data_IF_299961944915
#
_entry.id   IF_299961944915
#
_cell.length_a   1.000
_cell.length_b   1.000
_cell.length_c   1.000
_cell.angle_alpha   90.00
_cell.angle_beta   90.00
_cell.angle_gamma   90.00
#
_symmetry.space_group_name_H-M   'P 1'
#
loop_
_entity.id
_entity.type
_entity.pdbx_description
1 polymer ?
#
# COMPACT_ATOMS: atom_id res chain seq x y z
N UNK A 1 -9.56 22.17 1.44
CA UNK A 1 -9.24 21.19 2.10
C UNK A 1 -8.53 21.49 2.78
N UNK A 2 -7.38 22.29 2.95
CA UNK A 2 -6.50 23.18 3.56
C UNK A 2 -6.62 23.15 5.03
N UNK A 3 -8.02 23.40 5.62
CA UNK A 3 -8.76 23.91 6.55
C UNK A 3 -9.64 23.16 7.31
N UNK A 4 -10.38 22.14 6.59
CA UNK A 4 -11.82 21.12 7.01
C UNK A 4 -10.90 20.37 6.99
N UNK A 5 -9.58 19.46 6.06
CA UNK A 5 -9.35 18.28 6.78
C UNK A 5 -8.60 18.18 8.74
N UNK A 6 -7.66 18.69 8.92
CA UNK A 6 -6.95 19.22 9.71
C UNK A 6 -7.93 19.84 10.95
N UNK A 7 -8.98 20.74 10.80
CA UNK A 7 -10.18 20.66 11.64
C UNK A 7 -10.79 19.15 11.97
N UNK A 8 -11.38 18.25 11.04
CA UNK A 8 -11.88 16.97 11.47
C UNK A 8 -10.81 16.01 11.95
N UNK A 9 -9.86 16.08 11.82
CA UNK A 9 -8.66 15.25 12.31
C UNK A 9 -8.35 15.98 14.04
N UNK A 10 -8.99 17.16 14.38
CA UNK A 10 -8.04 18.03 15.62
C UNK A 10 -9.74 17.31 16.10
N UNK A 11 -10.57 17.23 15.85
CA UNK A 11 -11.83 17.12 16.62
C UNK A 11 -11.99 16.06 16.70
N UNK A 12 -11.44 14.81 16.41
CA UNK A 12 -11.46 12.98 16.25
C UNK A 12 -10.32 12.98 17.33
N UNK A 13 -9.38 13.67 17.44
CA UNK A 13 -7.94 13.46 18.36
C UNK A 13 -8.92 14.03 19.98
N UNK A 14 -9.27 15.17 19.71
CA UNK A 14 -10.16 15.53 21.06
C UNK A 14 -11.45 14.81 21.63
N UNK A 15 -12.28 13.97 20.61
CA UNK A 15 -13.35 12.94 20.98
C UNK A 15 -12.53 11.87 21.14
N UNK A 16 -11.60 11.29 20.90
CA UNK A 16 -10.92 10.35 21.36
C UNK A 16 -10.09 10.49 22.80
N UNK A 17 -9.55 11.42 22.91
CA UNK A 17 -8.87 12.08 24.32
C UNK A 17 -10.03 12.29 25.62
N UNK A 18 -11.46 12.68 24.81
CA UNK A 18 -12.42 13.04 25.92
C UNK A 18 -13.37 11.91 26.62
N UNK A 19 -13.48 11.19 25.30
CA UNK A 19 -13.60 9.89 25.34
C UNK A 19 -12.86 8.73 26.71
N UNK A 20 -11.43 8.64 26.23
CA UNK A 20 -10.58 8.24 27.34
C UNK A 20 -10.65 8.47 28.66
N UNK A 21 -10.81 10.22 29.03
CA UNK A 21 -11.31 10.79 30.43
C UNK A 21 -12.25 10.43 31.32
N UNK A 22 -13.14 9.46 30.63
CA UNK A 22 -14.86 8.69 30.84
C UNK A 22 -14.64 7.46 31.23
N UNK A 23 -13.72 6.67 30.72
CA UNK A 23 -13.22 5.75 31.05
C UNK A 23 -13.43 4.98 32.33
N UNK A 24 -14.18 3.39 32.60
CA UNK A 24 -13.49 3.14 33.71
C UNK A 24 -12.08 2.49 34.32
N UNK A 25 -11.93 2.74 35.78
CA UNK A 25 -10.81 2.09 35.77
C UNK A 25 -10.28 0.64 35.85
N UNK A 26 -11.64 -0.03 35.61
CA UNK A 26 -11.13 -1.37 34.75
C UNK A 26 -10.92 -1.27 33.43
N UNK A 27 -11.15 -0.53 32.49
CA UNK A 27 -10.93 -0.67 31.76
C UNK A 27 -8.84 -0.19 31.34
N UNK A 28 -8.59 1.15 31.85
CA UNK A 28 -7.07 1.22 31.97
C UNK A 28 -6.31 -0.24 33.19
N UNK A 29 -7.16 -0.74 33.51
CA UNK A 29 -6.20 -2.47 34.02
C UNK A 29 -6.01 -3.21 33.52
N UNK A 30 -7.00 -3.42 32.30
CA UNK A 30 -6.70 -4.36 31.27
C UNK A 30 -6.33 -4.00 29.90
N UNK A 31 -5.92 -3.07 29.91
CA UNK A 31 -4.91 -2.36 28.58
C UNK A 31 -3.51 -1.84 29.56
N UNK A 32 -2.99 -1.78 28.49
CA UNK A 32 -1.13 -1.53 29.13
C UNK A 32 -1.45 0.37 28.15
N UNK A 33 -0.85 0.83 28.46
CA UNK A 33 -0.74 2.18 28.84
C UNK A 33 -0.24 2.74 27.62
N UNK A 34 0.62 2.25 27.00
CA UNK A 34 1.64 2.21 26.01
C UNK A 34 0.68 1.91 24.64
N UNK A 35 -0.17 1.22 24.76
CA UNK A 35 -1.40 0.80 23.94
C UNK A 35 -2.18 1.78 23.51
N UNK A 36 -2.78 2.66 24.32
CA UNK A 36 -3.66 3.49 24.46
C UNK A 36 -3.07 4.59 23.83
N UNK A 37 -1.73 5.02 24.49
CA UNK A 37 -0.82 5.77 23.86
C UNK A 37 -0.53 6.10 22.35
N UNK A 38 -1.08 4.64 21.50
CA UNK A 38 -0.47 4.22 20.26
C UNK A 38 -1.72 4.08 19.77
N UNK A 39 -3.05 4.08 19.87
CA UNK A 39 -4.33 4.32 19.58
C UNK A 39 -4.55 5.93 19.31
N UNK A 40 -4.46 6.94 20.62
CA UNK A 40 -4.59 8.43 20.66
C UNK A 40 -3.76 8.99 18.96
N UNK A 41 -2.47 8.81 19.24
CA UNK A 41 -1.21 9.10 18.57
C UNK A 41 -1.21 8.33 17.08
N UNK A 42 -0.78 7.06 17.29
CA UNK A 42 -0.51 6.71 16.17
C UNK A 42 -1.71 6.09 14.97
N UNK A 43 -2.68 5.82 15.43
CA UNK A 43 -3.86 5.66 14.85
C UNK A 43 -4.35 6.60 13.87
N UNK A 44 -4.69 7.50 14.87
CA UNK A 44 -4.69 8.88 14.57
C UNK A 44 -3.97 9.54 13.09
N UNK A 45 -2.94 9.58 13.55
CA UNK A 45 -2.17 9.88 12.02
C UNK A 45 -2.41 8.87 11.01
N UNK A 46 -2.17 7.98 10.80
CA UNK A 46 -2.55 6.56 10.02
C UNK A 46 -4.16 7.40 9.06
N UNK A 47 -5.16 7.40 9.95
CA UNK A 47 -6.50 7.79 9.35
C UNK A 47 -5.99 9.27 8.61
N UNK A 48 -5.82 10.10 9.37
CA UNK A 48 -5.49 11.41 8.69
C UNK A 48 -5.00 11.72 8.03
N UNK A 49 -3.69 10.64 7.62
CA UNK A 49 -2.61 10.48 6.59
C UNK A 49 -3.44 10.09 5.27
N UNK A 50 -4.61 9.41 5.40
CA UNK A 50 -5.62 8.48 4.78
C UNK A 50 -6.41 9.95 3.86
N UNK A 51 -7.19 10.20 4.69
CA UNK A 51 -8.18 11.86 4.20
C UNK A 51 -6.93 12.49 3.91
N UNK A 52 -5.97 13.23 4.51
CA UNK A 52 -5.30 13.99 3.64
C UNK A 52 -4.72 13.78 2.53
N UNK A 53 -4.04 12.69 2.18
CA UNK A 53 -2.98 11.96 0.86
C UNK A 53 -3.85 11.11 0.37
N UNK A 54 -4.46 10.02 0.96
CA UNK A 54 -5.10 9.01 0.15
C UNK A 54 -6.45 9.12 -0.21
N UNK A 55 -7.43 9.51 -0.12
CA UNK A 55 -8.56 9.81 -0.25
C UNK A 55 -8.37 10.80 -1.89
N UNK A 56 -7.76 12.21 -1.68
CA UNK A 56 -7.91 13.27 -2.82
C UNK A 56 -7.19 12.30 -3.66
N UNK A 57 -6.01 11.71 -3.65
CA UNK A 57 -5.40 11.33 -4.49
C UNK A 57 -5.56 9.98 -4.88
N UNK A 58 -6.20 8.98 -4.10
CA UNK A 58 -7.44 8.15 -5.07
C UNK A 58 -8.12 8.65 -5.99
N UNK A 59 -8.89 9.86 -5.39
CA UNK A 59 -10.52 10.64 -6.30
C UNK A 59 -9.59 11.04 -7.83
N UNK A 60 -8.59 11.53 -7.58
CA UNK A 60 -7.51 11.92 -9.26
C UNK A 60 -7.06 10.56 -9.56
N UNK A 61 -6.77 9.91 -9.10
CA UNK A 61 -6.37 8.59 -10.52
C UNK A 61 -7.55 7.86 -10.75
N UNK A 62 -8.66 7.76 -10.42
CA UNK A 62 -10.24 7.43 -10.17
C UNK A 62 -10.86 8.52 -11.53
N UNK A 63 -10.55 9.84 -11.25
CA UNK A 63 -11.10 10.96 -12.16
C UNK A 63 -10.65 10.91 -13.87
N UNK A 64 -9.04 10.92 -13.32
CA UNK A 64 -7.38 10.82 -14.54
C UNK A 64 -8.00 9.15 -15.06
N UNK A 65 -7.86 7.93 -14.42
CA UNK A 65 -8.83 7.03 -15.59
C UNK A 65 -10.08 7.03 -16.44
N UNK A 66 -11.41 7.51 -15.57
CA UNK A 66 -12.15 7.32 -16.33
C UNK A 66 -12.51 8.61 -17.54
N UNK A 67 -11.54 9.55 -17.19
CA UNK A 67 -11.26 10.75 -18.27
C UNK A 67 -10.82 10.57 -19.59
N UNK A 68 -9.51 9.37 -18.98
CA UNK A 68 -8.73 8.96 -20.44
C UNK A 68 -9.23 7.82 -21.08
N UNK A 69 -10.39 7.28 -20.24
CA UNK A 69 -11.31 6.20 -21.18
C UNK A 69 -11.82 6.80 -21.90
N UNK A 70 -12.79 7.73 -21.71
CA UNK A 70 -13.96 8.40 -22.25
C UNK A 70 -13.48 9.25 -23.49
N UNK A 71 -12.33 9.76 -23.23
CA UNK A 71 -11.13 10.41 -24.55
C UNK A 71 -10.47 9.60 -25.62
N UNK A 72 -10.02 8.55 -24.89
CA UNK A 72 -9.91 7.13 -25.94
C UNK A 72 -11.23 6.53 -26.95
N UNK A 73 -12.23 6.05 -26.11
CA UNK A 73 -13.32 6.00 -26.77
C UNK A 73 -14.09 6.88 -27.92
N UNK A 74 -13.98 8.11 -27.40
CA UNK A 74 -14.15 9.01 -28.49
C UNK A 74 -13.57 9.72 -29.36
N UNK A 75 -12.29 9.21 -29.18
CA UNK A 75 -10.80 9.59 -30.54
C UNK A 75 -11.40 7.90 -31.47
N UNK A 76 -11.25 7.15 -31.03
CA UNK A 76 -10.96 5.71 -31.54
C UNK A 76 -11.85 4.74 -30.98
N UNK A 77 -13.01 4.41 -30.69
CA UNK A 77 -13.51 3.34 -30.16
C UNK A 77 -13.33 1.52 -30.41
N UNK A 78 -12.72 1.44 -31.77
CA UNK A 78 -11.74 0.33 -32.31
C UNK A 78 -11.03 -0.18 -31.94
N UNK A 79 -10.13 1.14 -31.38
CA UNK A 79 -8.50 0.99 -30.86
C UNK A 79 -9.08 0.81 -29.12
N UNK A 80 -9.87 1.69 -28.69
CA UNK A 80 -9.93 1.96 -27.24
C UNK A 80 -10.91 0.33 -26.37
N UNK A 81 -11.44 0.12 -27.22
CA UNK A 81 -11.86 -1.60 -26.83
C UNK A 81 -11.65 -2.38 -26.52
N UNK A 82 -10.03 -2.65 -27.09
CA UNK A 82 -9.25 -3.65 -26.12
C UNK A 82 -8.23 -3.27 -25.35
N UNK A 83 -8.10 -2.15 -25.38
CA UNK A 83 -7.18 -1.42 -24.47
C UNK A 83 -8.46 -1.63 -22.80
N UNK A 84 -9.14 -1.03 -23.30
CA UNK A 84 -9.95 -0.98 -21.82
C UNK A 84 -10.66 -1.93 -21.21
N UNK A 85 -10.55 -3.27 -22.36
CA UNK A 85 -10.75 -4.54 -21.99
C UNK A 85 -9.38 -5.17 -20.71
N UNK A 86 -8.10 -4.65 -21.14
CA UNK A 86 -7.51 -4.94 -20.55
C UNK A 86 -6.70 -4.29 -19.63
N UNK A 87 -7.50 -3.35 -18.65
CA UNK A 87 -7.43 -2.67 -17.36
C UNK A 87 -7.99 -3.85 -16.45
N UNK A 88 -9.50 -4.41 -16.32
CA UNK A 88 -9.76 -5.71 -15.42
C UNK A 88 -8.93 -6.76 -15.78
N UNK A 89 -8.36 -7.04 -16.47
CA UNK A 89 -7.13 -8.04 -16.30
C UNK A 89 -5.88 -7.38 -15.92
N UNK A 90 -5.87 -6.52 -15.72
CA UNK A 90 -4.50 -6.24 -14.80
C UNK A 90 -4.86 -5.79 -13.30
N UNK A 91 -6.41 -5.24 -13.29
CA UNK A 91 -6.58 -5.89 -11.62
C UNK A 91 -6.75 -6.71 -11.09
N UNK A 92 -7.07 -7.58 -11.94
CA UNK A 92 -7.63 -9.13 -11.66
C UNK A 92 -6.21 -9.61 -11.05
N UNK A 93 -5.44 -9.41 -11.77
CA UNK A 93 -3.75 -9.67 -11.67
C UNK A 93 -3.26 -9.41 -10.28
N UNK A 94 -3.51 -8.21 -9.99
CA UNK A 94 -3.00 -7.24 -8.39
C UNK A 94 -3.67 -8.16 -7.90
N UNK A 95 -5.15 -7.95 -7.70
CA UNK A 95 -5.90 -8.68 -6.53
C UNK A 95 -5.78 -10.14 -6.20
N UNK A 96 -5.70 -10.95 -7.11
CA UNK A 96 -4.95 -12.47 -6.81
C UNK A 96 -3.67 -12.02 -6.54
N UNK A 97 -2.69 -11.60 -6.19
CA UNK A 97 -1.33 -11.48 -6.05
C UNK A 97 -1.10 -10.73 -4.65
N UNK A 98 -1.93 -9.91 -4.83
CA UNK A 98 -2.00 -8.49 -3.17
C UNK A 98 -1.64 -9.70 -2.19
N UNK A 99 -2.52 -10.91 -1.55
CA UNK A 99 -2.58 -11.85 -0.68
C UNK A 99 -1.27 -12.65 -0.23
N UNK A 100 -0.59 -13.09 -1.48
CA UNK A 100 0.38 -13.55 -1.28
C UNK A 100 1.71 -12.61 -1.00
N UNK A 101 1.69 -11.59 -1.40
CA UNK A 101 2.58 -10.16 -1.15
C UNK A 101 2.47 -9.54 0.15
N UNK A 102 1.37 -9.72 0.71
CA UNK A 102 1.24 -9.49 1.93
C UNK A 102 1.28 -10.30 3.42
N UNK A 103 1.59 -11.83 3.15
CA UNK A 103 1.49 -12.32 3.44
C UNK A 103 3.71 -12.85 3.78
N UNK A 104 4.26 -12.20 2.83
CA UNK A 104 5.75 -11.89 2.70
C UNK A 104 5.81 -10.77 3.29
N UNK A 105 5.04 -9.76 3.45
CA UNK A 105 5.00 -8.19 4.28
C UNK A 105 5.02 -8.40 5.45
N UNK A 106 4.12 -9.35 5.87
CA UNK A 106 4.21 -9.74 7.18
C UNK A 106 5.26 -10.64 7.84
N UNK A 107 5.52 -11.94 6.94
CA UNK A 107 6.89 -12.46 7.45
C UNK A 107 8.09 -11.67 7.97
N UNK A 108 8.58 -10.94 7.08
CA UNK A 108 9.08 -9.93 7.08
C UNK A 108 8.93 -8.61 8.38
N UNK A 109 8.10 -7.97 8.96
CA UNK A 109 7.20 -7.38 9.93
C UNK A 109 8.08 -8.42 11.62
N UNK A 110 7.46 -9.51 10.86
CA UNK A 110 7.34 -10.73 12.36
C UNK A 110 8.82 -10.49 12.76
N UNK A 111 9.56 -10.90 11.71
CA UNK A 111 11.26 -11.65 11.66
C UNK A 111 11.79 -9.91 12.12
N UNK A 112 11.21 -8.97 11.49
CA UNK A 112 12.39 -7.74 12.09
C UNK A 112 11.66 -7.24 13.51
N UNK A 113 11.05 -7.45 14.03
CA UNK A 113 10.27 -7.31 15.80
C UNK A 113 10.54 -8.04 16.35
N UNK A 114 11.02 -9.52 16.11
CA UNK A 114 11.62 -10.60 16.60
C UNK A 114 13.29 -10.02 16.72
N UNK A 115 13.66 -9.47 15.99
CA UNK A 115 14.73 -8.75 16.00
C UNK A 115 15.51 -7.82 16.92
N UNK A 116 14.36 -6.78 16.59
CA UNK A 116 14.54 -5.56 17.40
C UNK A 116 14.12 -5.99 19.14
N UNK A 117 13.07 -6.51 19.49
CA UNK A 117 13.06 -7.32 20.35
C UNK A 117 14.05 -7.74 21.21
N UNK A 118 15.03 -9.00 20.31
CA UNK A 118 16.24 -9.14 21.17
C UNK A 118 17.37 -7.77 21.00
N UNK A 119 17.41 -7.27 20.23
CA UNK A 119 18.42 -5.86 20.17
C UNK A 119 18.00 -5.13 21.85
N UNK A 120 16.83 -5.00 21.96
CA UNK A 120 16.64 -4.41 23.36
C UNK A 120 16.70 -4.98 24.34
N UNK A 121 16.50 -6.36 24.55
CA UNK A 121 16.67 -7.07 25.60
C UNK A 121 18.49 -7.43 26.17
N UNK A 122 19.46 -7.58 24.57
CA UNK A 122 20.39 -7.22 24.82
C UNK A 122 21.24 -5.73 25.59
N UNK A 123 20.66 -4.60 24.83
CA UNK A 123 21.14 -3.39 25.51
C UNK A 123 20.53 -3.05 27.09
N UNK A 124 19.76 -3.37 27.16
CA UNK A 124 18.67 -3.68 28.46
C UNK A 124 19.60 -4.58 29.34
N UNK A 125 20.03 -5.45 29.03
CA UNK A 125 20.72 -6.75 29.89
C UNK A 125 22.27 -6.44 29.74
N UNK A 126 22.74 -5.63 29.44
CA UNK A 126 24.29 -5.95 28.35
C UNK A 126 25.37 -5.31 29.45
N UNK A 127 25.15 -5.03 30.82
CA UNK A 127 25.63 -4.88 32.03
C UNK A 127 25.55 -6.62 32.83
N UNK A 128 24.97 -7.47 32.35
CA UNK A 128 24.89 -8.57 33.28
C UNK A 128 25.49 -9.72 32.08
N UNK A 129 25.03 -8.89 30.61
CA UNK A 129 25.93 -9.76 29.75
C UNK A 129 27.39 -9.95 29.96
N UNK A 130 28.16 -8.65 29.85
CA UNK A 130 29.43 -8.07 30.23
C UNK A 130 30.41 -9.14 31.82
N UNK A 131 28.90 -9.14 32.95
CA UNK A 131 29.88 -9.68 34.22
C UNK A 131 29.51 -10.92 34.16
N UNK A 132 28.94 -11.97 33.13
CA UNK A 132 28.70 -13.14 33.48
C UNK A 132 30.02 -13.45 31.51
N UNK A 133 30.66 -12.61 30.72
CA UNK A 133 31.31 -13.00 29.85
C UNK A 133 30.65 -13.54 28.76
N UNK A 134 29.33 -13.59 28.70
CA UNK A 134 28.34 -13.78 27.75
C UNK A 134 28.23 -13.48 26.28
N UNK A 135 28.77 -12.58 26.14
CA UNK A 135 28.86 -11.88 24.86
C UNK A 135 28.98 -12.63 23.48
N UNK A 136 29.81 -13.68 23.57
CA UNK A 136 29.99 -14.79 22.09
C UNK A 136 28.36 -15.47 21.88
N UNK A 137 27.72 -16.15 22.82
CA UNK A 137 26.46 -16.38 23.39
C UNK A 137 25.66 -15.34 22.96
N UNK A 138 25.80 -14.78 23.15
CA UNK A 138 24.50 -13.25 22.58
C UNK A 138 24.30 -12.65 21.14
N UNK A 139 25.85 -12.94 20.89
CA UNK A 139 26.25 -12.72 19.38
C UNK A 139 25.82 -14.20 18.33
N UNK A 140 26.10 -15.10 18.50
CA UNK A 140 25.34 -15.95 17.80
C UNK A 140 23.69 -16.44 18.10
N UNK A 141 23.30 -15.92 19.29
CA UNK A 141 21.76 -15.21 19.11
C UNK A 141 21.20 -14.55 18.24
N UNK A 142 21.61 -13.41 18.53
CA UNK A 142 21.48 -11.96 17.65
C UNK A 142 21.73 -12.67 16.04
N UNK A 143 22.67 -13.14 15.54
CA UNK A 143 22.95 -13.93 14.28
C UNK A 143 21.70 -14.51 13.82
N UNK A 144 21.34 -15.89 14.50
CA UNK A 144 20.39 -16.50 14.33
C UNK A 144 19.22 -15.50 14.01
N UNK A 145 18.90 -14.74 14.77
CA UNK A 145 17.43 -13.71 14.77
C UNK A 145 18.10 -12.61 13.33
N UNK A 146 18.80 -12.40 13.19
CA UNK A 146 19.18 -11.40 12.01
C UNK A 146 19.48 -12.37 10.60
N UNK A 147 19.65 -13.46 10.99
CA UNK A 147 19.48 -14.73 9.65
C UNK A 147 17.73 -15.03 9.66
N UNK A 148 17.31 -14.87 10.30
CA UNK A 148 15.79 -15.27 9.44
C UNK A 148 15.14 -13.89 9.30
N UNK A 149 15.62 -12.62 9.79
CA UNK A 149 15.26 -11.66 8.85
C UNK A 149 15.71 -11.08 7.54
N UNK A 150 17.23 -12.18 7.32
CA UNK A 150 17.60 -11.50 5.83
C UNK A 150 16.82 -12.73 4.68
N UNK A 151 16.44 -13.87 5.68
CA UNK A 151 15.70 -14.82 4.16
C UNK A 151 14.72 -14.13 4.00
N UNK A 152 13.75 -14.00 5.39
CA UNK A 152 12.36 -13.09 4.98
C UNK A 152 12.07 -11.87 3.88
N UNK A 153 13.07 -11.37 3.83
CA UNK A 153 13.99 -10.50 2.66
C UNK A 153 13.84 -11.03 1.57
N UNK A 154 15.05 -12.11 1.47
CA UNK A 154 15.15 -12.62 0.32
C UNK A 154 14.00 -13.32 -0.53
N UNK A 155 12.83 -14.19 0.36
CA UNK A 155 12.07 -14.48 -0.27
C UNK A 155 11.14 -13.08 -0.25
N UNK A 156 10.81 -12.49 -0.08
CA UNK A 156 9.69 -11.24 -0.02
C UNK A 156 10.36 -10.42 -1.22
N UNK A 157 11.75 -9.93 -1.94
CA UNK A 157 12.18 -9.64 -2.82
C UNK A 157 12.74 -10.66 -3.90
N UNK A 158 12.29 -11.96 -3.86
CA UNK A 158 12.49 -12.81 -4.90
C UNK A 158 10.67 -12.88 -5.78
N UNK A 159 9.65 -12.78 -4.76
CA UNK A 159 8.61 -12.80 -4.57
C UNK A 159 8.21 -11.70 -5.59
N UNK A 160 8.98 -10.09 -5.23
CA UNK A 160 8.31 -9.25 -5.45
C UNK A 160 8.86 -8.97 -6.90
N UNK A 161 10.73 -9.86 -7.36
CA UNK A 161 10.68 -9.50 -8.56
C UNK A 161 9.67 -9.89 -9.96
N UNK A 162 9.41 -11.74 -9.35
CA UNK A 162 8.63 -12.26 -10.19
C UNK A 162 7.68 -11.60 -10.54
N UNK A 163 6.73 -11.29 -9.54
CA UNK A 163 5.42 -10.24 -9.67
C UNK A 163 5.70 -8.94 -10.26
N UNK A 164 6.57 -8.27 -10.34
CA UNK A 164 7.07 -7.10 -11.16
C UNK A 164 7.81 -7.29 -12.47
N UNK A 165 8.08 -8.49 -12.48
CA UNK A 165 8.72 -8.94 -14.16
C UNK A 165 6.85 -9.50 -14.95
N UNK A 166 6.11 -9.86 -14.12
CA UNK A 166 5.16 -10.97 -14.50
C UNK A 166 4.18 -9.29 -14.93
N UNK A 167 4.41 -8.32 -13.93
CA UNK A 167 2.96 -7.37 -13.78
C UNK A 167 3.61 -6.46 -15.28
N UNK A 168 4.71 -5.96 -15.14
CA UNK A 168 5.21 -5.11 -16.16
C UNK A 168 4.83 -5.96 -17.39
N UNK A 169 4.91 -7.16 -17.94
CA UNK A 169 4.98 -7.68 -19.29
C UNK A 169 3.02 -7.69 -19.57
N UNK A 170 2.15 -8.05 -18.35
CA UNK A 170 0.90 -7.95 -18.69
C UNK A 170 0.88 -6.55 -19.10
N UNK A 171 1.09 -5.49 -18.17
CA UNK A 171 1.27 -3.72 -18.81
C UNK A 171 2.01 -3.56 -20.10
N UNK A 172 2.81 -4.29 -20.46
CA UNK A 172 3.64 -3.62 -21.68
C UNK A 172 2.45 -4.56 -22.85
N UNK A 173 2.01 -5.29 -22.73
CA UNK A 173 1.26 -6.47 -23.84
C UNK A 173 0.60 -5.56 -23.92
N UNK A 174 -0.77 -4.44 -23.32
CA UNK A 174 -1.43 -3.15 -23.72
C UNK A 174 -1.08 -2.33 -24.65
N UNK A 175 0.23 -1.71 -24.91
CA UNK A 175 1.50 -1.53 -25.53
C UNK A 175 1.43 -1.90 -26.88
N UNK A 176 2.28 -2.94 -26.60
CA UNK A 176 1.87 -3.83 -27.94
C UNK A 176 0.64 -3.92 -29.33
N UNK A 177 -0.74 -4.16 -28.30
CA UNK A 177 -1.90 -4.49 -28.85
C UNK A 177 -2.22 -3.34 -29.44
N UNK A 178 -1.89 -2.14 -28.89
CA UNK A 178 -2.18 -0.64 -29.49
C UNK A 178 -1.25 -0.42 -30.58
N UNK A 179 0.05 -0.75 -30.65
CA UNK A 179 1.20 -0.93 -31.66
C UNK A 179 0.78 -1.54 -32.83
N UNK A 180 0.40 -2.75 -32.68
CA UNK A 180 -0.48 -3.86 -33.90
C UNK A 180 -1.65 -3.81 -34.25
N UNK A 181 -2.72 -3.27 -33.59
CA UNK A 181 -3.78 -3.13 -33.69
C UNK A 181 -4.10 -1.74 -34.48
N UNK A 182 -3.15 -0.44 -34.31
CA UNK A 182 -3.02 0.79 -34.46
C UNK A 182 -2.75 1.07 -35.84
N UNK A 183 -0.96 0.06 -35.94
CA UNK A 183 -0.45 -0.13 -37.22
C UNK A 183 -1.21 -0.73 -38.34
N UNK A 184 -1.80 -1.58 -38.00
CA UNK A 184 -2.77 -2.31 -39.15
C UNK A 184 -3.75 -1.38 -39.64
N UNK A 185 -4.50 -0.84 -38.34
CA UNK A 185 -5.42 0.24 -38.86
C UNK A 185 -4.81 0.86 -39.94
N UNK A 186 -3.81 1.56 -39.75
CA UNK A 186 -3.08 2.32 -40.02
C UNK A 186 -3.13 2.30 -41.46
N UNK A 187 -2.13 1.03 -42.07
CA UNK A 187 -1.29 0.85 -42.80
C UNK A 187 -2.68 0.11 -44.24
N UNK A 188 -3.69 -0.81 -43.30
CA UNK A 188 -4.07 -1.60 -44.11
C UNK A 188 -5.63 -0.64 -44.59
N UNK A 189 -5.91 0.04 -43.54
CA UNK A 189 -7.45 0.83 -44.01
C UNK A 189 -7.64 2.41 -44.18
N UNK A 190 -6.25 2.75 -43.84
CA UNK A 190 -6.05 4.86 -43.60
C UNK A 190 -6.99 5.29 -43.00
N UNK A 191 -8.03 4.49 -41.78
CA UNK A 191 -9.06 5.29 -41.11
C UNK A 191 -8.68 5.91 -39.97
N UNK A 192 -7.36 5.30 -39.66
CA UNK A 192 -6.21 6.10 -38.64
C UNK A 192 -5.19 7.12 -39.34
N UNK A 193 -4.99 8.51 -38.58
CA UNK A 193 -3.88 9.20 -38.93
C UNK A 193 -2.75 8.94 -37.80
N UNK A 194 -1.82 9.13 -38.18
CA UNK A 194 -0.33 8.82 -36.89
C UNK A 194 -0.51 9.62 -35.87
N UNK A 195 -0.77 10.62 -35.83
CA UNK A 195 -1.22 11.63 -34.77
C UNK A 195 -2.33 11.00 -33.57
N UNK A 196 -2.92 10.43 -34.14
CA UNK A 196 -3.84 9.61 -33.39
C UNK A 196 -3.16 8.61 -32.28
N UNK A 197 -2.74 7.42 -33.48
CA UNK A 197 -2.10 6.23 -33.09
C UNK A 197 -0.78 6.73 -32.01
N UNK A 198 -0.37 7.82 -32.24
CA UNK A 198 0.79 8.42 -31.05
C UNK A 198 0.03 8.38 -30.10
N UNK A 199 -0.82 9.64 -30.25
CA UNK A 199 -1.72 10.08 -28.96
C UNK A 199 -2.59 8.98 -28.27
N UNK A 200 -2.51 7.43 -28.85
CA UNK A 200 -3.02 6.05 -28.20
C UNK A 200 -1.91 5.87 -27.12
N UNK A 201 -0.58 5.81 -27.71
CA UNK A 201 -0.09 5.31 -26.80
C UNK A 201 0.32 6.27 -25.67
N UNK A 202 0.54 7.01 -25.99
CA UNK A 202 0.68 8.01 -24.88
C UNK A 202 -0.83 8.10 -23.75
N UNK A 203 -1.71 7.78 -24.00
CA UNK A 203 -2.83 7.69 -23.07
C UNK A 203 -2.86 6.17 -22.39
N UNK A 204 -2.31 5.53 -23.03
CA UNK A 204 -2.22 3.70 -22.64
C UNK A 204 -0.75 4.00 -21.49
N UNK A 205 0.48 5.04 -21.48
CA UNK A 205 1.36 4.92 -20.58
C UNK A 205 0.29 6.10 -19.16
N UNK A 206 -0.88 6.74 -19.46
CA UNK A 206 -0.91 7.16 -18.45
C UNK A 206 -2.01 6.61 -17.95
N UNK A 207 -2.54 5.62 -18.02
CA UNK A 207 -3.40 4.62 -17.61
C UNK A 207 -2.54 4.01 -16.71
N UNK A 208 -1.26 3.26 -16.80
CA UNK A 208 -0.42 2.91 -15.53
C UNK A 208 -0.60 3.39 -14.52
N UNK A 209 -0.47 4.30 -14.00
CA UNK A 209 -0.50 5.01 -12.94
C UNK A 209 -1.68 5.00 -11.97
N UNK A 210 -2.46 5.66 -12.47
CA UNK A 210 -3.96 5.01 -11.76
C UNK A 210 -4.41 3.45 -11.60
N UNK A 211 -4.04 2.52 -12.29
CA UNK A 211 -3.78 1.42 -12.27
C UNK A 211 -3.40 1.11 -10.91
N UNK A 212 -1.97 1.38 -11.28
CA UNK A 212 -0.64 0.61 -9.84
C UNK A 212 -1.61 1.22 -8.97
N UNK A 213 -1.88 2.67 -9.05
CA UNK A 213 -2.03 3.33 -7.71
C UNK A 213 -3.43 2.61 -6.60
N UNK A 214 -4.59 2.03 -7.59
CA UNK A 214 -5.11 1.38 -7.35
C UNK A 214 -5.20 0.20 -6.76
N UNK A 215 -4.25 -0.46 -7.90
CA UNK A 215 -3.80 -1.91 -7.02
C UNK A 215 -3.11 -2.04 -5.57
N UNK A 216 -2.15 -0.79 -5.32
CA UNK A 216 -1.30 -0.95 -3.76
C UNK A 216 -2.56 -0.19 -2.89
N UNK A 217 -3.52 0.86 -3.50
CA UNK A 217 -4.21 1.85 -2.12
C UNK A 217 -5.05 0.79 -1.34
N UNK A 218 -5.50 -0.39 -2.51
CA UNK A 218 -6.34 -1.29 -1.01
C UNK A 218 -5.92 -1.77 0.37
N UNK A 219 -4.38 -1.87 0.79
CA UNK A 219 -3.77 -2.01 1.81
C UNK A 219 -3.77 -0.85 2.32
N UNK A 220 -3.53 0.21 1.83
CA UNK A 220 -3.51 1.74 2.87
C UNK A 220 -4.66 2.00 3.26
N UNK A 221 -5.83 1.13 2.50
CA UNK A 221 -7.36 1.59 2.98
C UNK A 221 -7.47 0.81 3.88
N UNK A 222 -7.08 -0.29 3.89
CA UNK A 222 -7.70 -1.41 4.69
C UNK A 222 -6.78 -1.24 6.08
N UNK A 223 -5.95 -0.55 6.32
CA UNK A 223 -4.93 -0.22 7.42
C UNK A 223 -5.66 0.97 7.80
N UNK A 224 -6.05 1.60 7.50
CA UNK A 224 -6.79 2.70 8.17
C UNK A 224 -7.93 2.52 8.55
N UNK A 225 -8.62 1.86 7.84
CA UNK A 225 -10.44 1.90 8.45
C UNK A 225 -10.05 0.73 9.40
N UNK A 226 -8.87 -0.19 9.67
CA UNK A 226 -8.93 -0.49 11.20
C UNK A 226 -8.14 0.51 12.26
N UNK A 227 -7.39 1.62 11.54
CA UNK A 227 -6.95 2.21 12.76
C UNK A 227 -8.43 2.94 13.51
N UNK A 228 -9.39 3.33 12.31
CA UNK A 228 -10.23 3.92 12.27
C UNK A 228 -11.65 3.30 13.68
N UNK A 229 -11.43 2.05 13.06
CA UNK A 229 -12.06 1.22 13.97
C UNK A 229 -11.69 0.89 15.35
N UNK A 230 -10.45 0.88 15.39
CA UNK A 230 -9.82 0.75 16.98
C UNK A 230 -10.08 2.23 17.79
N UNK A 231 -10.01 3.36 16.69
CA UNK A 231 -10.24 4.54 17.55
C UNK A 231 -11.78 5.00 17.80
N UNK A 232 -13.28 4.41 17.25
CA UNK A 232 -14.48 4.47 17.47
C UNK A 232 -14.37 3.23 18.16
N UNK A 233 -14.03 1.65 18.74
CA UNK A 233 -13.83 0.97 20.07
C UNK A 233 -13.54 2.11 21.29
N UNK A 234 -12.93 2.84 21.21
CA UNK A 234 -12.73 3.83 22.30
C UNK A 234 -14.02 4.92 22.39
N UNK A 235 -14.32 5.75 21.54
CA UNK A 235 -15.38 6.66 21.50
C UNK A 235 -16.94 5.93 21.90
N UNK A 236 -16.70 5.02 21.50
CA UNK A 236 -17.89 3.98 21.77
C UNK A 236 -18.46 3.36 23.03
N UNK A 237 -16.94 3.36 23.76
CA UNK A 237 -16.94 2.30 25.62
C UNK A 237 -17.42 3.18 26.14
#
# INVERSE_FOLDING_TARGET
>A
NARIIPGVVMKLKTDVFDSMGRLSMGFYNSKQTGSLMTRVMGDSEEVTGFFIDGLPFMASNIFSLVATAVIMLRMNWKLAVPVLIWIPVVLFTSYKMAPTLFNYFSSRHRARRSLNSRVNDNLTGARVVKAFGQEEKELVRFDKYNKKLMHADVDLVRFDNHFTVLYAAVENLSNLLVWALGGYMLFRYGDLELGILITFISYVGQLNNPLDFIAFSFHWWAESMTSAQRMFEIIDS
#
